data_IF_046658766203
#
_entry.id   IF_046658766203
#
_cell.length_a   1.000
_cell.length_b   1.000
_cell.length_c   1.000
_cell.angle_alpha   90.00
_cell.angle_beta   90.00
_cell.angle_gamma   90.00
#
_symmetry.space_group_name_H-M   'P 1'
#
loop_
_entity.id
_entity.type
_entity.pdbx_description
1 polymer ?
#
# COMPACT_ATOMS: atom_id res chain seq x y z
N UNK A 1 -8.16 13.80 -1.86
CA UNK A 1 -9.21 12.10 -3.04
C UNK A 1 -10.45 13.30 -3.92
N UNK A 2 -11.27 13.73 -3.65
CA UNK A 2 -12.39 14.29 -3.91
C UNK A 2 -12.12 15.56 -5.14
N UNK A 3 -10.81 15.88 -4.86
CA UNK A 3 -10.16 17.19 -6.07
C UNK A 3 -9.67 16.26 -7.10
N UNK A 4 -9.20 15.78 -6.72
CA UNK A 4 -7.76 14.92 -7.99
C UNK A 4 -9.02 14.17 -8.53
N UNK A 5 -10.13 13.64 -8.09
CA UNK A 5 -10.95 12.73 -8.91
C UNK A 5 -11.65 13.76 -9.96
N UNK A 6 -12.40 14.80 -9.10
CA UNK A 6 -13.29 15.71 -9.92
C UNK A 6 -11.99 16.45 -11.39
N UNK A 7 -10.91 16.52 -10.90
CA UNK A 7 -9.98 16.47 -12.15
C UNK A 7 -9.77 15.55 -12.82
N UNK A 8 -9.61 14.24 -12.55
CA UNK A 8 -9.75 13.31 -13.67
C UNK A 8 -10.88 13.20 -14.20
N UNK A 9 -12.10 13.02 -13.94
CA UNK A 9 -13.43 13.67 -14.19
C UNK A 9 -13.56 14.36 -15.44
N UNK A 10 -13.30 15.96 -14.97
CA UNK A 10 -12.64 17.47 -16.17
C UNK A 10 -12.05 16.79 -17.21
N UNK A 11 -11.00 16.05 -17.00
CA UNK A 11 -9.76 15.52 -18.37
C UNK A 11 -10.71 14.32 -18.93
N UNK A 12 -11.18 13.21 -18.52
CA UNK A 12 -12.15 12.69 -19.45
C UNK A 12 -13.41 13.40 -19.97
N UNK A 13 -13.95 14.31 -19.82
CA UNK A 13 -15.13 15.07 -19.90
C UNK A 13 -14.74 15.32 -21.25
N UNK A 14 -13.61 16.47 -21.57
CA UNK A 14 -13.16 17.65 -22.14
C UNK A 14 -12.32 16.43 -23.52
N UNK A 15 -11.98 15.26 -23.25
CA UNK A 15 -11.09 14.40 -24.23
C UNK A 15 -12.65 13.82 -24.98
N UNK A 16 -13.40 13.50 -24.62
CA UNK A 16 -15.19 12.98 -25.13
C UNK A 16 -15.34 14.48 -26.07
N UNK A 17 -15.46 15.73 -25.34
CA UNK A 17 -15.99 16.75 -25.95
C UNK A 17 -14.69 17.32 -27.32
N UNK A 18 -13.52 16.65 -27.10
CA UNK A 18 -12.39 17.26 -27.96
C UNK A 18 -13.00 16.02 -29.61
N UNK A 19 -12.71 14.82 -28.86
CA UNK A 19 -13.56 13.89 -29.89
C UNK A 19 -14.55 13.80 -30.58
N UNK A 20 -15.70 14.47 -29.90
CA UNK A 20 -17.12 14.75 -30.61
C UNK A 20 -16.89 16.28 -31.36
N UNK A 21 -15.79 16.89 -31.45
CA UNK A 21 -15.45 18.13 -32.43
C UNK A 21 -14.88 17.38 -33.51
N UNK A 22 -14.44 16.50 -32.97
CA UNK A 22 -13.11 15.73 -34.17
C UNK A 22 -14.42 14.94 -35.61
N UNK A 23 -15.22 14.04 -34.73
CA UNK A 23 -16.32 13.15 -35.05
C UNK A 23 -17.34 14.44 -36.24
N UNK A 24 -17.31 15.77 -35.94
CA UNK A 24 -18.59 16.60 -36.32
C UNK A 24 -17.52 17.06 -37.30
N UNK A 25 -16.25 17.27 -37.22
CA UNK A 25 -15.13 17.80 -38.29
C UNK A 25 -15.12 16.97 -39.39
N UNK A 26 -15.40 15.12 -39.46
CA UNK A 26 -15.26 14.91 -40.23
C UNK A 26 -15.82 14.87 -41.24
N UNK A 27 -17.00 15.66 -41.53
CA UNK A 27 -18.36 16.09 -42.29
C UNK A 27 -17.97 17.06 -43.05
N UNK A 28 -17.60 17.52 -43.43
CA UNK A 28 -16.72 18.79 -44.09
C UNK A 28 -15.21 19.35 -44.45
N UNK A 29 -14.59 18.71 -44.76
CA UNK A 29 -13.03 18.53 -45.41
C UNK A 29 -12.23 17.90 -45.02
N UNK A 30 -10.92 18.37 -46.35
CA UNK A 30 -9.91 17.47 -46.47
C UNK A 30 -8.45 16.87 -45.79
N UNK A 31 -8.64 17.30 -43.78
CA UNK A 31 -8.14 17.05 -42.73
C UNK A 31 -7.72 16.05 -42.34
N UNK A 32 -8.34 14.73 -42.90
CA UNK A 32 -8.76 13.82 -42.36
C UNK A 32 -7.15 12.90 -41.49
N UNK A 33 -6.31 13.36 -42.03
CA UNK A 33 -4.82 12.93 -41.47
C UNK A 33 -4.54 13.50 -39.77
N UNK A 34 -4.79 15.01 -39.99
CA UNK A 34 -4.76 15.84 -38.91
C UNK A 34 -5.67 15.17 -37.77
N UNK A 35 -7.37 14.71 -38.28
CA UNK A 35 -8.22 14.20 -37.13
C UNK A 35 -7.75 13.37 -36.81
N UNK A 36 -7.42 11.77 -37.65
CA UNK A 36 -6.88 10.85 -36.94
C UNK A 36 -6.07 10.73 -36.11
N UNK A 37 -4.80 11.84 -35.95
CA UNK A 37 -3.70 11.82 -35.16
C UNK A 37 -3.93 12.53 -33.60
N UNK A 38 -5.23 13.63 -34.19
CA UNK A 38 -5.79 13.93 -32.80
C UNK A 38 -6.45 12.77 -32.09
N UNK A 39 -7.59 11.84 -33.05
CA UNK A 39 -8.00 11.09 -32.10
C UNK A 39 -6.93 9.97 -31.67
N UNK A 40 -6.41 8.89 -32.29
CA UNK A 40 -4.92 8.48 -31.78
C UNK A 40 -4.34 9.04 -30.10
N UNK A 41 -4.17 10.30 -30.63
CA UNK A 41 -3.83 10.91 -29.17
C UNK A 41 -4.66 10.67 -28.04
N UNK A 42 -5.96 11.48 -28.25
CA UNK A 42 -7.02 11.40 -27.47
C UNK A 42 -7.10 9.43 -26.90
N UNK A 43 -6.90 8.75 -27.42
CA UNK A 43 -7.31 7.37 -27.56
C UNK A 43 -6.31 6.88 -26.40
N UNK A 44 -5.06 7.93 -26.52
CA UNK A 44 -4.03 7.08 -25.69
C UNK A 44 -4.42 8.05 -24.57
N UNK A 45 -4.52 9.19 -24.20
CA UNK A 45 -5.01 10.00 -23.06
C UNK A 45 -5.55 9.30 -22.10
N UNK A 46 -6.75 9.06 -22.79
CA UNK A 46 -8.36 8.12 -21.73
C UNK A 46 -7.20 7.02 -21.43
N UNK A 47 -6.63 5.81 -22.50
CA UNK A 47 -5.99 4.76 -22.05
C UNK A 47 -5.08 4.87 -20.15
N UNK A 48 -4.38 6.18 -20.71
CA UNK A 48 -3.58 6.70 -19.36
C UNK A 48 -4.35 6.94 -18.32
N UNK A 49 -5.51 7.63 -18.72
CA UNK A 49 -6.37 8.09 -17.10
C UNK A 49 -7.43 7.11 -16.98
N UNK A 50 -7.64 5.68 -17.47
CA UNK A 50 -8.51 4.86 -17.53
C UNK A 50 -7.28 3.89 -16.46
N UNK A 51 -6.27 3.37 -16.70
CA UNK A 51 -5.05 3.34 -16.09
C UNK A 51 -4.88 3.71 -14.67
N UNK A 52 -4.76 5.15 -14.76
CA UNK A 52 -4.83 5.86 -13.22
C UNK A 52 -6.34 5.88 -12.46
N UNK A 53 -7.26 5.79 -13.49
CA UNK A 53 -8.38 5.39 -12.60
C UNK A 53 -8.73 4.10 -11.86
N UNK A 54 -7.68 3.06 -12.67
CA UNK A 54 -7.97 1.63 -12.08
C UNK A 54 -7.48 1.78 -10.53
N UNK A 55 -6.45 2.16 -10.08
CA UNK A 55 -6.16 2.16 -9.33
C UNK A 55 -7.21 3.06 -7.80
N UNK A 56 -7.71 3.22 -8.00
CA UNK A 56 -9.60 3.95 -7.44
C UNK A 56 -10.78 3.40 -7.76
N UNK A 57 -10.54 1.93 -8.83
CA UNK A 57 -11.68 1.81 -8.61
C UNK A 57 -11.24 0.16 -8.25
N UNK A 58 -11.93 -0.77 -6.97
CA UNK A 58 -11.38 -1.96 -6.29
C UNK A 58 -12.12 -2.24 -7.78
N UNK A 59 -11.19 -3.40 -8.13
CA UNK A 59 -11.18 -4.71 -8.65
C UNK A 59 -13.07 -5.63 -8.34
N UNK A 60 -13.44 -5.53 -9.21
CA UNK A 60 -14.79 -6.39 -8.72
C UNK A 60 -14.16 -7.86 -8.56
N UNK A 61 -13.55 -8.12 -8.98
CA UNK A 61 -12.98 -9.17 -8.85
C UNK A 61 -11.84 -9.60 -7.59
N UNK A 62 -12.21 -8.51 -6.88
CA UNK A 62 -10.81 -8.63 -5.70
C UNK A 62 -11.58 -9.36 -4.19
N UNK A 63 -10.65 -10.59 -4.59
CA UNK A 63 -11.07 -11.51 -3.38
C UNK A 63 -11.50 -11.27 -1.67
N UNK A 64 -12.46 -11.01 -1.31
CA UNK A 64 -12.85 -10.52 -0.11
C UNK A 64 -11.88 -10.49 0.75
N UNK A 65 -11.55 -9.40 1.78
CA UNK A 65 -10.72 -9.45 2.84
C UNK A 65 -11.32 -10.03 3.87
N UNK A 66 -10.78 -11.21 3.99
CA UNK A 66 -10.80 -11.97 5.53
C UNK A 66 -10.06 -11.60 6.62
N UNK A 67 -11.14 -11.00 7.75
CA UNK A 67 -10.55 -10.46 9.13
C UNK A 67 -9.84 -11.87 9.57
N UNK A 68 -8.45 -11.65 10.15
CA UNK A 68 -8.22 -12.92 10.92
C UNK A 68 -8.74 -13.42 12.40
N UNK A 69 -9.50 -12.14 12.90
CA UNK A 69 -9.93 -11.91 14.03
C UNK A 69 -11.54 -11.62 13.52
N UNK A 70 -12.59 -12.34 14.92
CA UNK A 70 -13.99 -11.84 14.15
C UNK A 70 -14.58 -10.89 15.01
N UNK A 71 -13.38 -10.19 15.80
CA UNK A 71 -13.79 -9.22 17.30
C UNK A 71 -14.34 -7.68 16.49
N UNK A 72 -15.56 -7.25 16.51
CA UNK A 72 -15.15 -5.66 16.74
C UNK A 72 -14.14 -4.35 17.11
N UNK A 73 -13.39 -4.96 18.14
CA UNK A 73 -12.33 -4.48 18.52
C UNK A 73 -10.95 -4.55 17.77
N UNK A 74 -10.86 -6.02 16.97
CA UNK A 74 -10.17 -5.97 15.88
C UNK A 74 -9.88 -4.97 14.89
N UNK A 75 -10.96 -4.97 14.34
CA UNK A 75 -11.49 -4.50 13.28
C UNK A 75 -11.42 -3.01 13.08
N UNK A 76 -11.70 -2.02 14.64
CA UNK A 76 -11.68 -0.74 14.77
C UNK A 76 -10.59 -0.45 14.71
N UNK A 77 -9.59 -1.77 15.65
CA UNK A 77 -7.91 -1.21 15.64
C UNK A 77 -6.76 -1.17 14.40
N UNK A 78 -7.56 -1.97 13.53
CA UNK A 78 -7.31 -2.33 12.24
C UNK A 78 -8.00 -1.27 11.14
N UNK A 79 -8.89 -0.45 11.32
CA UNK A 79 -9.33 0.94 10.54
C UNK A 79 -8.03 1.99 11.10
N UNK A 80 -8.35 2.24 12.37
CA UNK A 80 -6.92 3.16 12.68
C UNK A 80 -5.64 2.72 12.42
N UNK A 81 -5.07 1.89 12.32
CA UNK A 81 -3.69 1.92 11.36
C UNK A 81 -3.95 1.84 9.80
N UNK A 82 -5.23 1.62 9.65
CA UNK A 82 -4.73 2.00 7.80
C UNK A 82 -5.04 3.92 7.75
N UNK A 83 -5.70 4.37 8.74
CA UNK A 83 -5.78 5.92 9.06
C UNK A 83 -4.49 6.08 9.52
N UNK A 84 -4.22 5.78 10.07
CA UNK A 84 -2.34 5.92 10.54
C UNK A 84 -1.42 6.27 9.61
N UNK A 85 -1.57 5.08 8.96
CA UNK A 85 -0.99 4.79 7.36
C UNK A 85 -1.47 5.96 5.98
N UNK A 86 -2.42 6.46 6.25
CA UNK A 86 -2.71 7.50 5.22
C UNK A 86 -1.87 8.78 5.54
N UNK A 87 -2.76 9.43 7.31
CA UNK A 87 -2.59 10.50 7.18
C UNK A 87 -1.07 10.98 7.75
N UNK A 88 -0.33 9.66 8.01
CA UNK A 88 1.22 10.10 8.03
C UNK A 88 1.95 9.89 6.91
N UNK A 89 1.59 8.90 6.33
CA UNK A 89 2.44 8.61 5.16
C UNK A 89 1.95 8.43 3.78
N UNK A 90 0.33 9.03 3.39
CA UNK A 90 -0.05 9.28 2.36
C UNK A 90 -0.29 7.37 1.47
N UNK A 91 -0.50 6.66 2.39
CA UNK A 91 -0.16 5.36 2.05
C UNK A 91 -1.76 4.95 1.88
N UNK A 92 -2.40 4.37 1.06
CA UNK A 92 -3.75 3.68 0.99
C UNK A 92 -3.42 1.77 1.00
N UNK A 93 -3.70 1.61 1.36
CA UNK A 93 -3.27 -0.23 0.98
C UNK A 93 -4.71 -0.96 0.27
N UNK A 94 -3.52 -1.46 -0.51
CA UNK A 94 -4.52 -2.25 -1.61
C UNK A 94 -5.20 -3.27 -1.13
N UNK A 95 -5.80 -4.02 -1.95
CA UNK A 95 -6.68 -5.45 -1.09
C UNK A 95 -5.62 -6.53 -1.04
N UNK A 96 -4.62 -6.43 -1.90
CA UNK A 96 -3.63 -7.67 -1.78
C UNK A 96 -2.81 -7.13 -0.66
N UNK A 97 -2.26 -5.83 -0.77
CA UNK A 97 -1.42 -5.70 0.51
C UNK A 97 -1.84 -5.57 1.81
N UNK A 98 -2.96 -5.43 2.20
CA UNK A 98 -4.08 -5.52 3.62
C UNK A 98 -3.83 -7.25 3.99
N UNK A 99 -4.04 -7.67 2.98
CA UNK A 99 -4.53 -9.50 2.99
C UNK A 99 -3.66 -9.32 3.53
N UNK A 100 -1.76 -9.71 3.00
CA UNK A 100 -0.44 -9.85 3.16
C UNK A 100 -0.24 -9.42 4.27
N UNK A 101 -0.24 -8.46 4.77
CA UNK A 101 0.06 -7.39 6.32
C UNK A 101 -0.91 -8.33 7.39
N UNK A 102 -2.53 -8.52 6.83
CA UNK A 102 -3.72 -9.17 8.12
C UNK A 102 -2.89 -10.63 8.14
N UNK A 103 -2.64 -11.37 7.49
CA UNK A 103 -1.87 -12.73 7.23
C UNK A 103 -0.21 -12.97 8.20
N UNK A 104 0.48 -11.79 7.71
CA UNK A 104 1.51 -11.76 8.74
C UNK A 104 1.35 -10.94 9.89
N UNK A 105 0.13 -10.48 10.66
CA UNK A 105 -0.20 -10.19 11.63
C UNK A 105 -0.53 -10.91 12.67
N UNK A 106 -1.27 -11.79 11.92
CA UNK A 106 -1.89 -13.10 12.52
C UNK A 106 -0.74 -14.51 12.71
N UNK A 107 0.12 -14.20 11.72
CA UNK A 107 1.11 -15.06 11.93
C UNK A 107 2.37 -14.46 12.88
N UNK A 108 2.32 -13.16 13.27
CA UNK A 108 3.07 -13.13 14.26
C UNK A 108 2.78 -12.57 15.55
N UNK A 109 1.62 -12.39 15.77
CA UNK A 109 0.92 -12.33 16.96
C UNK A 109 0.56 -14.25 17.69
N UNK A 110 1.17 -14.92 16.52
CA UNK A 110 0.85 -16.84 17.31
C UNK A 110 -0.51 -16.72 17.17
N UNK A 111 -0.91 -16.02 16.12
CA UNK A 111 -2.84 -16.32 15.88
C UNK A 111 -3.59 -15.92 17.13
N UNK A 112 -3.23 -14.76 18.26
CA UNK A 112 -3.79 -14.64 19.43
C UNK A 112 -4.21 -12.85 19.36
N UNK A 113 -5.55 -12.99 19.40
CA UNK A 113 -5.99 -11.10 19.08
C UNK A 113 -5.56 -10.64 19.86
N UNK A 114 -5.43 -10.62 21.17
CA UNK A 114 -4.54 -10.11 22.55
C UNK A 114 -3.49 -9.15 21.87
N UNK A 115 -2.38 -10.46 21.49
CA UNK A 115 -1.01 -9.81 20.77
C UNK A 115 -1.29 -9.30 19.17
N UNK A 116 -1.94 -9.23 18.38
CA UNK A 116 -2.24 -8.73 17.35
C UNK A 116 -2.52 -6.77 17.45
N UNK A 117 -3.66 -7.02 18.45
CA UNK A 117 -3.96 -5.83 19.04
C UNK A 117 -2.55 -4.74 19.97
N UNK A 118 -1.75 -5.54 20.19
CA UNK A 118 -0.59 -4.93 20.92
C UNK A 118 0.16 -4.52 20.41
N UNK A 119 0.21 -5.33 19.01
CA UNK A 119 1.43 -5.11 17.55
C UNK A 119 1.11 -3.83 16.81
N UNK A 120 -0.74 -3.84 16.83
CA UNK A 120 -1.24 -2.75 16.08
C UNK A 120 -0.63 -1.33 16.39
N UNK A 121 -0.76 -1.29 18.35
CA UNK A 121 -0.60 -0.19 19.20
C UNK A 121 0.92 0.24 18.79
N UNK A 122 2.00 -0.93 18.83
CA UNK A 122 2.99 -0.67 18.68
C UNK A 122 3.60 -0.24 17.43
N UNK A 123 3.24 -0.46 16.84
CA UNK A 123 2.98 0.00 15.20
C UNK A 123 2.60 1.61 15.19
N UNK A 124 1.95 1.72 15.31
CA UNK A 124 1.23 3.34 15.37
C UNK A 124 2.30 4.21 16.56
N UNK A 125 2.09 4.08 17.28
CA UNK A 125 3.21 4.68 18.31
C UNK A 125 4.49 4.95 17.92
N UNK A 126 5.07 3.77 17.49
CA UNK A 126 6.34 3.80 16.58
C UNK A 126 6.71 4.79 15.43
N UNK A 127 5.57 5.10 14.89
CA UNK A 127 5.53 5.58 13.83
C UNK A 127 5.84 4.60 12.37
N UNK A 128 5.37 3.44 12.36
CA UNK A 128 6.15 2.28 11.41
C UNK A 128 4.95 1.88 10.36
N UNK A 129 5.80 2.05 9.18
CA UNK A 129 4.65 2.39 8.07
C UNK A 129 4.56 0.47 7.42
N UNK A 130 5.45 -0.25 7.82
CA UNK A 130 5.47 -1.66 7.90
C UNK A 130 5.14 -2.60 9.22
N UNK A 131 4.77 -3.28 8.42
CA UNK A 131 4.48 -4.64 9.75
C UNK A 131 5.93 -5.20 9.67
N UNK A 132 6.22 -5.75 10.46
CA UNK A 132 8.04 -6.43 11.04
C UNK A 132 7.76 -6.63 12.28
N UNK A 133 8.70 -8.46 12.47
CA UNK A 133 8.78 -8.65 13.44
C UNK A 133 9.40 -7.52 14.27
N UNK A 134 9.09 -7.56 15.90
CA UNK A 134 9.95 -6.21 16.82
C UNK A 134 11.55 -6.68 16.73
N UNK A 135 11.66 -7.86 16.95
CA UNK A 135 13.38 -8.32 16.73
C UNK A 135 14.03 -7.34 15.43
N UNK A 136 13.36 -6.71 14.50
CA UNK A 136 14.11 -6.29 13.57
C UNK A 136 14.09 -4.64 14.04
N UNK A 137 13.12 -4.09 14.48
CA UNK A 137 13.59 -2.93 15.50
C UNK A 137 14.62 -2.31 16.19
N UNK A 138 15.47 -3.38 16.48
CA UNK A 138 16.43 -3.59 17.09
C UNK A 138 18.04 -2.75 15.81
N UNK A 139 17.72 -1.78 14.98
CA UNK A 139 18.59 -1.05 14.20
C UNK A 139 18.15 0.56 13.71
N UNK A 140 19.09 1.21 14.93
CA UNK A 140 19.19 2.39 14.43
C UNK A 140 18.72 3.42 15.93
N UNK A 141 18.84 2.47 17.24
CA UNK A 141 19.36 3.65 18.42
C UNK A 141 20.38 2.86 19.30
N UNK A 142 21.97 3.93 19.23
CA UNK A 142 22.87 3.73 19.86
C UNK A 142 22.55 2.39 21.07
N UNK A 143 23.08 1.55 21.02
CA UNK A 143 23.25 0.40 21.96
C UNK A 143 25.07 0.30 22.03
N UNK A 144 25.54 1.01 23.27
CA UNK A 144 26.68 0.73 23.41
C UNK A 144 26.99 -0.88 23.20
N UNK A 145 27.86 -0.97 22.31
CA UNK A 145 27.96 -2.35 21.63
C UNK A 145 28.13 -3.41 22.83
N UNK A 146 27.82 -4.47 22.92
CA UNK A 146 28.34 -5.92 23.69
C UNK A 146 29.65 -5.96 23.49
N UNK A 147 29.69 -5.63 25.12
CA UNK A 147 30.78 -5.98 25.74
C UNK A 147 31.51 -7.03 24.88
N UNK A 148 33.02 -7.21 25.21
CA UNK A 148 33.75 -7.76 24.20
C UNK A 148 33.51 -9.28 25.55
N UNK A 149 33.73 -10.59 24.56
CA UNK A 149 33.40 -11.93 25.26
C UNK A 149 34.96 -12.09 26.18
N UNK A 150 34.26 -11.96 27.41
CA UNK A 150 35.11 -11.97 27.94
C UNK A 150 36.10 -13.71 28.16
N UNK A 151 37.13 -13.67 27.20
CA UNK A 151 37.83 -14.81 27.21
C UNK A 151 38.54 -15.31 28.97
N UNK A 152 37.59 -16.21 29.06
CA UNK A 152 37.66 -16.71 30.29
C UNK A 152 39.35 -17.56 29.36
N UNK A 153 40.53 -17.17 30.35
CA UNK A 153 42.04 -17.92 30.46
C UNK A 153 41.78 -18.66 31.17
N UNK A 154 42.40 -19.91 30.82
CA UNK A 154 42.50 -21.38 31.39
C UNK A 154 41.48 -22.10 32.33
N UNK A 155 40.93 -23.19 31.55
CA UNK A 155 40.73 -24.56 32.04
C UNK A 155 42.10 -25.39 31.20
N UNK A 156 42.50 -26.13 32.52
CA UNK A 156 43.93 -27.26 32.48
C UNK A 156 43.14 -28.47 32.33
N UNK A 157 43.00 -29.20 31.18
CA UNK A 157 42.95 -30.43 30.83
C UNK A 157 43.43 -31.51 31.63
N UNK A 158 42.73 -31.67 32.86
CA UNK A 158 42.91 -33.24 33.60
C UNK A 158 42.49 -33.99 32.72
N UNK A 159 43.80 -34.56 32.28
CA UNK A 159 43.66 -36.03 32.42
C UNK A 159 43.52 -37.17 33.18
N UNK A 160 42.44 -37.99 33.35
CA UNK A 160 42.13 -39.00 33.81
C UNK A 160 41.81 -39.95 33.00
N UNK A 161 42.40 -41.35 33.03
CA UNK A 161 43.47 -42.33 33.74
C UNK A 161 44.49 -42.45 32.63
#
# INVERSE_FOLDING_TARGET
MKEHWNNLVEQIQKTIDDDAAVINGLRSGPDVAKIKKNFERNVKTLSKLIEEFSVFVPDPESEKIEMPFESEEFAENWEDYKAFLYEVYQVILLPREERRRLNYLNKISGRKEEEALELIDFYIRNRCKTILIPKNFQLNNDQPGDEPEVENPFTLKQKII
#
